data_IF_203282043348
#
_entry.id   IF_203282043348
#
_cell.length_a   1.000
_cell.length_b   1.000
_cell.length_c   1.000
_cell.angle_alpha   90.00
_cell.angle_beta   90.00
_cell.angle_gamma   90.00
#
_symmetry.space_group_name_H-M   'P 1'
#
loop_
_entity.id
_entity.type
_entity.pdbx_description
1 polymer ?
#
# COMPACT_ATOMS: atom_id res chain seq x y z
N UNK A 1 28.99 -27.22 37.49
CA UNK A 1 29.08 -25.23 36.66
C UNK A 1 27.91 -24.97 35.81
N UNK A 2 26.76 -25.75 35.57
CA UNK A 2 26.02 -25.69 34.93
C UNK A 2 24.22 -25.32 35.28
N UNK A 3 24.37 -25.01 36.34
CA UNK A 3 23.19 -24.04 37.20
C UNK A 3 22.81 -23.03 37.08
N UNK A 4 23.66 -21.69 36.00
CA UNK A 4 23.45 -20.60 35.62
C UNK A 4 23.39 -20.32 34.33
N UNK A 5 23.41 -21.88 33.35
CA UNK A 5 22.87 -21.87 31.58
C UNK A 5 21.80 -21.70 31.62
N UNK A 6 20.20 -21.75 32.62
CA UNK A 6 19.28 -22.30 32.66
C UNK A 6 18.43 -21.18 32.29
N UNK A 7 19.04 -20.14 33.67
CA UNK A 7 18.30 -18.68 33.95
C UNK A 7 18.73 -17.93 32.71
N UNK A 8 20.12 -17.82 32.56
CA UNK A 8 20.48 -17.15 31.23
C UNK A 8 19.67 -17.28 30.18
N UNK A 9 19.75 -18.59 29.43
CA UNK A 9 18.95 -18.77 28.56
C UNK A 9 17.08 -18.41 28.31
N UNK A 10 16.97 -18.49 29.72
CA UNK A 10 15.01 -18.17 30.00
C UNK A 10 15.06 -16.64 30.02
N UNK A 11 15.86 -15.86 29.80
CA UNK A 11 16.36 -14.19 30.82
C UNK A 11 16.15 -13.73 29.17
N UNK A 12 17.25 -14.70 28.62
CA UNK A 12 17.61 -14.23 26.43
C UNK A 12 16.07 -14.13 25.84
N UNK A 13 15.72 -15.78 25.96
CA UNK A 13 14.20 -16.22 25.70
C UNK A 13 13.16 -14.95 25.93
N UNK A 14 12.98 -14.72 27.33
CA UNK A 14 12.13 -13.48 27.37
C UNK A 14 12.53 -12.31 26.83
N UNK A 15 13.53 -11.57 26.74
CA UNK A 15 14.03 -10.54 25.92
C UNK A 15 13.51 -10.41 24.89
N UNK A 16 13.61 -12.07 23.89
CA UNK A 16 13.29 -12.28 22.95
C UNK A 16 11.73 -12.15 22.37
N UNK A 17 11.50 -12.03 23.41
CA UNK A 17 9.40 -11.95 23.25
C UNK A 17 9.02 -10.75 23.66
N UNK A 18 9.55 -10.06 24.25
CA UNK A 18 9.51 -8.88 25.22
C UNK A 18 9.83 -7.46 24.18
N UNK A 19 11.04 -7.87 22.97
CA UNK A 19 11.61 -7.31 22.40
C UNK A 19 10.84 -7.66 20.66
N UNK A 20 9.59 -8.46 20.72
CA UNK A 20 9.05 -8.61 19.52
C UNK A 20 7.91 -7.84 19.37
N UNK A 21 7.79 -6.37 19.96
CA UNK A 21 6.48 -5.01 20.40
C UNK A 21 7.83 -4.30 18.93
N UNK A 22 7.94 -5.04 17.89
CA UNK A 22 8.59 -4.47 16.94
C UNK A 22 8.72 -5.18 15.86
N UNK A 23 8.01 -6.24 15.29
CA UNK A 23 7.46 -6.37 13.39
C UNK A 23 5.92 -6.60 13.94
N UNK A 24 5.34 -6.26 12.62
CA UNK A 24 3.91 -6.33 11.98
C UNK A 24 2.98 -5.31 12.55
N UNK A 25 2.98 -4.39 12.08
CA UNK A 25 1.76 -3.53 11.94
C UNK A 25 0.99 -4.39 10.58
N UNK A 26 0.15 -4.90 11.41
CA UNK A 26 -0.91 -5.66 10.32
C UNK A 26 -1.90 -3.86 10.06
N UNK A 27 -1.69 -3.60 8.79
CA UNK A 27 -3.04 -3.13 8.19
C UNK A 27 -4.31 -2.61 8.66
N UNK A 28 -4.59 -1.44 8.28
CA UNK A 28 -5.25 -0.67 7.79
C UNK A 28 -5.45 0.79 8.26
N UNK A 29 -6.00 1.55 7.60
CA UNK A 29 -5.17 2.64 6.39
C UNK A 29 -5.56 3.93 7.58
N UNK A 30 -5.58 5.24 6.64
CA UNK A 30 -6.15 6.42 6.68
C UNK A 30 -5.31 7.81 7.52
N UNK A 31 -5.35 8.57 6.80
CA UNK A 31 -4.27 9.86 6.79
C UNK A 31 -2.53 9.51 7.67
N UNK A 32 -1.71 10.02 7.08
CA UNK A 32 -0.92 10.89 6.63
C UNK A 32 -0.80 10.77 5.37
N UNK A 33 -0.25 12.56 4.98
CA UNK A 33 0.07 12.52 3.65
C UNK A 33 1.25 13.67 3.55
N UNK A 34 1.95 12.13 3.29
CA UNK A 34 3.57 12.29 3.42
C UNK A 34 3.96 12.08 1.57
N UNK A 35 4.02 13.14 0.82
CA UNK A 35 4.29 13.18 -0.32
C UNK A 35 5.23 11.86 -0.76
N UNK A 36 5.16 10.60 -1.17
CA UNK A 36 5.79 9.41 -1.19
C UNK A 36 5.79 9.74 -2.75
N UNK A 37 7.10 9.88 -3.66
CA UNK A 37 7.06 9.49 -5.09
C UNK A 37 6.71 8.65 -5.94
N UNK A 38 5.15 9.11 -6.57
CA UNK A 38 5.15 8.41 -7.92
C UNK A 38 5.34 6.98 -8.01
N UNK A 39 4.93 5.87 -7.19
CA UNK A 39 5.40 4.43 -7.95
C UNK A 39 4.55 3.21 -7.03
N UNK A 40 3.26 3.60 -6.92
CA UNK A 40 1.89 3.01 -6.75
C UNK A 40 0.82 2.80 -8.07
N UNK A 41 1.03 3.34 -8.96
CA UNK A 41 -0.17 3.61 -10.33
C UNK A 41 -0.65 2.95 -10.71
N UNK A 42 0.65 1.56 -10.94
CA UNK A 42 -0.48 0.53 -11.66
C UNK A 42 -1.56 -0.81 -11.24
N UNK A 43 -1.53 -0.36 -9.89
CA UNK A 43 -3.02 -1.17 -9.11
C UNK A 43 -3.81 -0.13 -8.93
N UNK A 44 -4.38 0.80 -8.85
CA UNK A 44 -5.21 1.26 -8.31
C UNK A 44 -6.32 1.46 -9.01
N UNK A 45 -7.54 0.94 -8.88
CA UNK A 45 -8.92 0.90 -9.58
C UNK A 45 -9.68 2.28 -9.31
N UNK A 46 -10.11 2.79 -10.47
CA UNK A 46 -10.85 4.21 -10.29
C UNK A 46 -12.32 3.91 -11.38
N UNK A 47 -12.97 5.09 -10.93
CA UNK A 47 -14.67 4.84 -11.71
C UNK A 47 -15.10 4.34 -10.66
N UNK A 48 -16.18 3.88 -11.81
CA UNK A 48 -17.23 2.98 -11.41
C UNK A 48 -16.91 1.05 -10.93
N UNK A 49 -15.47 1.19 -11.12
CA UNK A 49 -15.08 -0.64 -10.63
C UNK A 49 -14.32 -0.11 -9.32
N UNK A 50 -13.53 1.28 -9.22
CA UNK A 50 -12.66 1.36 -8.12
C UNK A 50 -13.58 2.22 -7.46
N UNK A 51 -15.19 1.82 -7.32
CA UNK A 51 -16.01 2.90 -5.86
C UNK A 51 -16.04 4.09 -5.99
N UNK A 52 -15.51 4.70 -7.25
CA UNK A 52 -15.60 6.33 -7.55
C UNK A 52 -14.19 6.77 -7.39
N UNK A 53 -13.23 6.02 -7.01
CA UNK A 53 -12.26 6.31 -6.52
C UNK A 53 -11.40 7.00 -8.12
N UNK A 54 -10.52 8.12 -7.68
CA UNK A 54 -9.34 8.91 -8.87
C UNK A 54 -8.56 8.47 -9.07
N UNK A 55 -7.46 9.16 -10.45
CA UNK A 55 -6.29 8.20 -10.54
C UNK A 55 -5.69 9.53 -9.47
N UNK A 56 -4.38 9.39 -9.70
CA UNK A 56 -3.29 10.72 -9.35
C UNK A 56 -3.29 11.71 -10.48
N UNK A 57 -2.93 12.59 -10.29
CA UNK A 57 -3.05 13.96 -11.22
C UNK A 57 -1.78 13.35 -12.59
N UNK A 58 -2.65 13.99 -13.66
CA UNK A 58 -1.93 13.73 -14.75
C UNK A 58 -2.36 11.71 -15.37
N UNK A 59 -3.41 11.29 -14.57
CA UNK A 59 -3.17 10.34 -15.24
C UNK A 59 -5.34 9.93 -15.25
N UNK A 60 -6.04 9.15 -16.15
CA UNK A 60 -7.11 8.66 -16.53
C UNK A 60 -7.46 7.53 -16.36
N UNK A 61 -8.77 7.65 -16.08
CA UNK A 61 -9.22 6.40 -15.78
C UNK A 61 -9.86 5.68 -16.83
N UNK A 62 -9.28 4.79 -17.27
CA UNK A 62 -10.06 3.94 -18.39
C UNK A 62 -11.30 3.11 -18.20
N UNK A 63 -12.11 2.64 -19.66
CA UNK A 63 -13.19 2.11 -18.95
C UNK A 63 -13.16 0.73 -18.24
N UNK A 64 -12.13 0.46 -18.44
CA UNK A 64 -12.03 -0.98 -17.70
C UNK A 64 -11.77 -0.42 -15.99
N UNK A 65 -11.75 0.50 -15.75
CA UNK A 65 -11.34 1.15 -14.32
C UNK A 65 -9.96 0.85 -14.05
N UNK A 66 -9.27 1.07 -14.44
CA UNK A 66 -7.48 1.47 -14.05
C UNK A 66 -6.87 2.68 -14.67
N UNK A 67 -6.59 3.27 -13.81
CA UNK A 67 -5.48 4.57 -13.86
C UNK A 67 -4.28 4.26 -14.77
N UNK A 68 -4.16 4.95 -15.59
CA UNK A 68 -3.20 5.44 -16.58
C UNK A 68 -2.96 6.61 -17.92
N UNK A 69 -1.99 6.78 -18.65
CA UNK A 69 -1.49 8.09 -19.29
C UNK A 69 -1.60 7.99 -21.06
N UNK A 70 -1.96 6.69 -20.87
CA UNK A 70 -1.82 6.20 -22.35
C UNK A 70 -2.92 6.69 -23.41
N UNK A 71 -2.87 6.12 -24.58
CA UNK A 71 -4.60 6.57 -25.17
C UNK A 71 -5.52 5.51 -24.81
N UNK A 72 -5.43 4.27 -24.30
CA UNK A 72 -6.28 3.24 -24.22
C UNK A 72 -6.57 3.68 -22.23
N UNK A 73 -6.32 4.52 -22.48
CA UNK A 73 -6.69 5.04 -20.74
C UNK A 73 -7.49 6.15 -21.30
N UNK A 74 -7.04 7.12 -22.03
CA UNK A 74 -7.35 8.65 -21.81
C UNK A 74 -8.31 8.98 -22.97
N UNK A 75 -8.17 8.11 -24.41
CA UNK A 75 -8.54 8.64 -25.66
C UNK A 75 -10.20 8.60 -25.43
N UNK A 76 -10.89 9.60 -26.06
CA UNK A 76 -12.83 9.72 -26.37
C UNK A 76 -13.18 8.33 -26.50
N UNK A 77 -13.72 7.49 -25.71
CA UNK A 77 -14.13 6.46 -25.82
C UNK A 77 -13.90 5.34 -25.02
N UNK A 78 -12.36 5.68 -24.63
CA UNK A 78 -11.44 4.64 -23.87
C UNK A 78 -11.66 5.39 -22.15
N UNK A 79 -11.98 6.63 -21.97
CA UNK A 79 -11.67 7.03 -20.88
C UNK A 79 -13.27 6.91 -20.07
N UNK A 80 -13.30 7.10 -18.63
CA UNK A 80 -14.35 7.50 -17.80
C UNK A 80 -14.25 9.26 -16.93
N UNK A 81 -13.07 9.22 -16.79
CA UNK A 81 -12.63 10.48 -15.79
C UNK A 81 -11.21 10.95 -15.64
N UNK A 82 -11.13 11.83 -15.74
CA UNK A 82 -9.42 12.75 -15.78
C UNK A 82 -8.70 12.62 -17.77
N UNK A 83 -9.89 12.90 -18.54
CA UNK A 83 -9.65 12.29 -19.69
C UNK A 83 -9.06 13.93 -20.42
N UNK A 84 -8.03 13.59 -21.48
CA UNK A 84 -7.76 14.23 -21.74
C UNK A 84 -7.90 14.63 -23.52
#
# INVERSE_FOLDING_TARGET
MKKTLLPLLVLFLLKVVLANELSLPLQLPIFDLEASTGEYSNQVQCGKQGDGLKCLDGMCCSIWGWCGNTQEYCAPGYCQSQCW
#
